data_IF_475005571001
#
_entry.id   IF_475005571001
#
_cell.length_a   1.000
_cell.length_b   1.000
_cell.length_c   1.000
_cell.angle_alpha   90.00
_cell.angle_beta   90.00
_cell.angle_gamma   90.00
#
_symmetry.space_group_name_H-M   'P 1'
#
loop_
_entity.id
_entity.type
_entity.pdbx_description
1 polymer ?
#
# COMPACT_ATOMS: atom_id res chain seq x y z
N UNK A 1 49.79 -19.78 -3.91
CA UNK A 1 48.84 -19.22 -3.00
C UNK A 1 49.41 -17.80 -3.70
N UNK A 2 48.19 -17.38 -4.24
CA UNK A 2 48.14 -15.78 -4.54
C UNK A 2 47.05 -15.22 -3.77
N UNK A 3 47.27 -13.62 -3.03
CA UNK A 3 46.38 -12.98 -3.12
C UNK A 3 45.87 -11.83 -4.17
N UNK A 4 45.09 -11.65 -4.31
CA UNK A 4 45.18 -10.44 -5.38
C UNK A 4 44.03 -9.34 -4.57
N UNK A 5 44.69 -8.22 -4.70
CA UNK A 5 43.77 -7.25 -4.12
C UNK A 5 43.06 -6.50 -5.33
N UNK A 6 41.95 -6.58 -4.88
CA UNK A 6 40.88 -5.90 -5.96
C UNK A 6 40.38 -4.46 -5.39
N UNK A 7 40.73 -3.59 -5.68
CA UNK A 7 39.95 -2.08 -5.48
C UNK A 7 38.57 -1.93 -6.29
N UNK A 8 37.30 -1.43 -5.85
CA UNK A 8 36.18 -1.41 -6.22
C UNK A 8 36.01 0.15 -6.32
N UNK A 9 35.96 1.11 -7.09
CA UNK A 9 36.12 2.61 -7.61
C UNK A 9 34.58 2.52 -7.66
N UNK A 10 34.15 3.11 -6.35
CA UNK A 10 32.69 3.75 -6.55
C UNK A 10 32.08 4.90 -7.40
N UNK A 11 31.94 5.16 -8.69
CA UNK A 11 31.92 6.50 -8.65
C UNK A 11 30.91 7.13 -8.05
N UNK A 12 31.04 7.85 -7.02
CA UNK A 12 29.77 9.05 -7.22
C UNK A 12 29.58 10.32 -7.79
N UNK A 13 28.47 10.50 -7.88
CA UNK A 13 28.20 11.95 -9.05
C UNK A 13 27.40 12.40 -8.13
N UNK A 14 28.19 13.91 -8.36
CA UNK A 14 27.47 14.66 -7.26
C UNK A 14 27.41 15.57 -8.13
N UNK A 15 26.06 16.17 -8.21
CA UNK A 15 25.20 17.44 -8.92
C UNK A 15 25.69 18.96 -8.45
N UNK A 16 26.18 19.70 -9.43
CA UNK A 16 26.31 21.12 -8.82
C UNK A 16 26.01 21.90 -10.24
N UNK A 17 25.40 23.37 -9.77
CA UNK A 17 24.81 24.36 -10.33
C UNK A 17 26.16 25.26 -10.58
N UNK A 18 25.85 25.81 -11.50
CA UNK A 18 25.88 27.50 -11.28
C UNK A 18 25.27 28.08 -13.03
N UNK A 19 25.07 29.60 -13.22
CA UNK A 19 24.98 29.71 -14.58
C UNK A 19 25.63 31.22 -15.40
N UNK A 20 25.58 31.73 -16.41
CA UNK A 20 26.22 32.49 -17.27
C UNK A 20 25.04 33.76 -17.81
N UNK A 21 25.50 34.92 -17.46
CA UNK A 21 24.70 36.25 -17.63
C UNK A 21 25.47 36.90 -18.99
N UNK A 22 24.61 37.35 -19.88
CA UNK A 22 25.10 38.33 -21.14
C UNK A 22 24.33 38.97 -21.29
N UNK A 23 24.26 40.55 -21.73
CA UNK A 23 23.64 41.51 -21.54
C UNK A 23 23.30 42.32 -22.66
N UNK A 24 22.24 43.07 -22.62
CA UNK A 24 22.00 44.14 -23.99
C UNK A 24 22.12 44.57 -25.23
N UNK A 25 21.81 45.70 -25.66
CA UNK A 25 20.64 46.80 -25.64
C UNK A 25 19.52 47.19 -27.09
N UNK A 26 18.19 47.30 -26.48
CA UNK A 26 17.66 48.35 -27.78
C UNK A 26 16.29 49.23 -27.21
N UNK A 27 16.23 50.25 -28.02
CA UNK A 27 15.89 51.48 -27.14
C UNK A 27 14.51 51.30 -28.14
N UNK A 28 13.29 51.65 -27.95
CA UNK A 28 13.06 53.15 -27.69
C UNK A 28 11.40 53.73 -26.83
N UNK A 29 11.29 54.77 -26.00
CA UNK A 29 9.90 55.61 -26.18
C UNK A 29 8.73 54.93 -26.55
N UNK A 30 7.30 55.07 -26.04
CA UNK A 30 6.90 56.37 -25.13
C UNK A 30 6.39 56.50 -24.21
N UNK A 31 5.85 57.44 -23.32
CA UNK A 31 5.34 57.68 -22.24
C UNK A 31 4.04 58.43 -22.84
N UNK A 32 2.74 59.15 -21.99
CA UNK A 32 2.73 59.27 -20.39
C UNK A 32 0.91 58.89 -20.07
N UNK A 33 1.27 58.48 -18.54
CA UNK A 33 0.60 59.35 -17.95
C UNK A 33 0.71 59.09 -15.98
N UNK A 34 0.81 60.41 -15.33
CA UNK A 34 0.54 60.54 -13.70
C UNK A 34 -0.03 59.41 -12.96
N UNK A 35 -0.53 59.37 -11.29
CA UNK A 35 0.66 60.16 -10.81
C UNK A 35 1.37 59.53 -8.99
N UNK A 36 1.76 60.25 -8.48
CA UNK A 36 2.72 59.87 -7.54
C UNK A 36 2.54 61.09 -6.61
N UNK A 37 3.30 60.64 -5.54
CA UNK A 37 3.99 59.96 -4.37
C UNK A 37 2.22 59.43 -3.10
N UNK A 38 2.84 59.45 -1.88
CA UNK A 38 3.73 59.55 -0.65
C UNK A 38 3.86 58.27 0.17
N UNK A 39 4.83 58.40 0.96
CA UNK A 39 5.11 57.80 2.00
C UNK A 39 5.28 58.59 3.64
N UNK A 40 5.20 58.28 4.31
CA UNK A 40 6.31 56.94 5.05
C UNK A 40 5.43 56.25 6.58
N UNK A 41 5.58 55.78 7.48
CA UNK A 41 6.83 55.46 7.95
C UNK A 41 6.62 53.70 8.44
N UNK A 42 7.93 53.87 9.34
CA UNK A 42 8.02 52.57 10.60
C UNK A 42 8.71 53.64 11.45
N UNK A 43 9.30 52.75 12.74
CA UNK A 43 10.29 51.46 13.19
C UNK A 43 10.55 50.58 14.28
N UNK A 44 10.68 49.91 14.14
CA UNK A 44 11.03 48.69 14.72
C UNK A 44 9.85 48.09 15.99
N UNK A 45 10.22 46.98 16.97
CA UNK A 45 11.74 46.12 16.97
C UNK A 45 11.45 44.51 16.86
N UNK A 46 12.47 43.45 17.53
CA UNK A 46 12.60 42.41 17.62
C UNK A 46 11.67 41.70 18.35
N UNK A 47 11.15 40.53 18.04
CA UNK A 47 11.68 39.20 19.10
C UNK A 47 11.08 38.59 18.96
N UNK A 48 11.85 37.28 18.88
CA UNK A 48 11.91 35.82 18.71
C UNK A 48 11.15 34.68 19.30
N UNK A 49 10.53 33.62 19.06
CA UNK A 49 10.43 32.15 20.10
C UNK A 49 10.31 31.26 18.21
N UNK A 50 10.44 30.10 19.47
CA UNK A 50 10.69 28.65 18.43
C UNK A 50 9.86 28.30 19.55
N UNK A 51 9.13 27.14 18.72
CA UNK A 51 7.48 26.11 19.06
C UNK A 51 7.53 24.77 18.62
N UNK A 52 8.64 23.92 18.43
CA UNK A 52 8.37 22.78 17.88
C UNK A 52 7.23 21.78 18.42
N UNK A 53 6.16 21.45 17.70
CA UNK A 53 5.39 20.41 18.01
C UNK A 53 5.47 19.08 17.64
N UNK A 54 6.40 18.01 18.66
CA UNK A 54 6.82 17.30 18.17
C UNK A 54 5.73 15.60 18.12
N UNK A 55 5.30 15.28 17.01
CA UNK A 55 4.47 13.99 16.94
C UNK A 55 4.90 12.95 17.78
N UNK A 56 3.76 12.66 18.35
CA UNK A 56 4.12 11.28 19.22
C UNK A 56 3.26 10.18 18.74
N UNK A 57 3.95 9.16 17.90
CA UNK A 57 3.17 8.14 17.55
C UNK A 57 3.07 6.67 18.77
N UNK A 58 1.96 6.92 19.09
CA UNK A 58 1.57 6.05 20.29
C UNK A 58 2.54 4.33 19.87
N UNK A 59 2.66 3.50 20.64
CA UNK A 59 3.31 2.40 20.49
C UNK A 59 2.67 1.01 20.36
N UNK A 60 3.12 0.20 19.18
CA UNK A 60 2.66 -1.13 19.00
C UNK A 60 3.40 -2.03 19.76
N UNK A 61 3.20 -2.81 20.35
CA UNK A 61 3.01 -4.33 21.15
C UNK A 61 2.95 -4.95 22.05
N UNK A 62 2.63 -5.84 22.69
CA UNK A 62 2.15 -6.83 22.02
C UNK A 62 0.85 -8.28 22.07
N UNK A 63 1.19 -9.26 21.04
CA UNK A 63 -0.42 -9.84 21.94
C UNK A 63 0.86 -11.62 21.37
N UNK A 64 0.45 -12.36 22.50
CA UNK A 64 1.14 -13.71 22.77
C UNK A 64 -0.30 -13.49 24.06
N UNK A 65 -0.19 -14.53 24.82
CA UNK A 65 -0.41 -16.43 24.36
C UNK A 65 -1.79 -17.55 24.08
N UNK A 66 -1.23 -18.25 23.26
CA UNK A 66 -1.88 -19.87 23.41
C UNK A 66 -3.33 -19.87 24.18
N UNK A 67 -3.95 -21.11 23.42
CA UNK A 67 -4.13 -22.53 23.63
C UNK A 67 -4.56 -22.73 22.18
N UNK A 68 -4.19 -23.90 21.61
CA UNK A 68 -4.11 -25.31 22.28
C UNK A 68 -5.24 -26.12 21.89
N UNK A 69 -5.97 -27.27 21.25
CA UNK A 69 -5.06 -28.02 20.25
C UNK A 69 -5.81 -28.75 19.80
N UNK A 70 -5.53 -29.63 18.50
CA UNK A 70 -5.61 -31.16 18.10
C UNK A 70 -5.03 -31.80 17.14
N UNK A 71 -4.59 -32.76 16.52
CA UNK A 71 -3.65 -33.02 15.52
C UNK A 71 -4.27 -33.92 14.46
N UNK A 72 -4.08 -33.31 12.84
CA UNK A 72 -4.00 -34.55 11.96
C UNK A 72 -2.57 -33.64 11.47
N UNK A 73 -1.08 -35.46 11.35
CA UNK A 73 -0.14 -35.12 10.61
C UNK A 73 0.05 -35.40 9.42
N UNK A 74 0.05 -34.68 8.31
CA UNK A 74 0.00 -35.30 6.92
C UNK A 74 1.22 -34.12 6.00
N UNK A 75 2.50 -34.51 5.79
CA UNK A 75 3.35 -34.13 4.52
C UNK A 75 3.07 -32.25 4.11
N UNK A 76 4.01 -32.05 4.89
CA UNK A 76 4.32 -30.67 4.47
C UNK A 76 5.89 -30.70 2.98
N UNK A 77 4.96 -30.91 1.88
CA UNK A 77 6.13 -30.64 0.67
C UNK A 77 5.76 -29.34 0.17
N UNK A 78 6.80 -28.33 0.32
CA UNK A 78 6.80 -27.03 -0.06
C UNK A 78 7.65 -27.22 -1.73
N UNK A 79 6.85 -26.93 -2.32
CA UNK A 79 7.93 -26.66 -3.63
C UNK A 79 8.25 -24.96 -3.12
N UNK A 80 9.22 -24.85 -3.55
CA UNK A 80 9.92 -23.48 -3.77
C UNK A 80 10.18 -23.61 -5.41
N UNK A 81 9.43 -22.83 -5.93
CA UNK A 81 9.22 -22.47 -7.35
C UNK A 81 11.22 -22.29 -7.88
N UNK A 82 11.99 -22.66 -8.64
CA UNK A 82 12.96 -22.17 -9.04
C UNK A 82 12.81 -20.48 -9.53
N UNK A 83 13.74 -19.69 -8.65
CA UNK A 83 13.74 -18.23 -9.55
C UNK A 83 14.10 -18.45 -11.52
N UNK A 84 13.57 -18.23 -12.13
CA UNK A 84 14.07 -18.29 -13.47
C UNK A 84 15.14 -16.92 -13.56
N UNK A 85 15.54 -16.58 -12.59
CA UNK A 85 16.83 -15.16 -12.83
C UNK A 85 17.79 -16.26 -11.95
N UNK A 86 17.88 -17.18 -11.40
CA UNK A 86 19.18 -17.93 -10.48
C UNK A 86 19.74 -18.96 -11.86
N UNK A 87 18.98 -19.68 -12.59
CA UNK A 87 19.24 -20.31 -13.89
C UNK A 87 20.39 -19.82 -14.71
N UNK A 88 20.31 -17.95 -14.85
CA UNK A 88 20.99 -17.43 -15.85
C UNK A 88 22.29 -17.37 -15.59
N UNK A 89 23.27 -17.98 -14.36
CA UNK A 89 24.33 -18.28 -14.43
C UNK A 89 25.08 -19.09 -15.69
N UNK A 90 25.34 -18.22 -16.87
CA UNK A 90 26.16 -18.82 -18.16
C UNK A 90 27.22 -19.56 -17.80
N UNK A 91 27.26 -20.79 -18.11
CA UNK A 91 28.55 -21.42 -17.82
C UNK A 91 29.65 -21.07 -18.98
N UNK A 92 30.09 -19.63 -18.51
CA UNK A 92 31.50 -19.59 -19.36
C UNK A 92 32.61 -20.57 -18.99
N UNK A 93 32.40 -21.55 -20.00
CA UNK A 93 33.22 -22.75 -19.46
C UNK A 93 34.46 -22.19 -21.09
N UNK A 94 35.34 -21.95 -19.84
CA UNK A 94 36.63 -21.24 -20.58
C UNK A 94 37.28 -22.14 -21.97
N UNK A 95 36.68 -21.82 -22.67
CA UNK A 95 37.48 -23.00 -23.49
C UNK A 95 39.04 -22.86 -23.83
N UNK A 96 39.77 -23.92 -23.11
CA UNK A 96 41.33 -23.88 -22.90
C UNK A 96 41.90 -23.53 -24.42
N UNK A 97 41.84 -22.37 -24.45
CA UNK A 97 42.66 -22.01 -26.17
C UNK A 97 43.87 -22.47 -26.38
N UNK A 98 44.00 -23.66 -27.14
CA UNK A 98 45.11 -24.51 -27.84
C UNK A 98 46.17 -23.38 -28.52
N UNK A 99 47.52 -23.75 -28.27
CA UNK A 99 48.46 -22.58 -29.22
C UNK A 99 48.23 -23.77 -30.89
N UNK A 100 48.52 -22.75 -31.51
CA UNK A 100 48.23 -23.38 -33.07
C UNK A 100 49.18 -24.17 -33.62
N UNK A 101 50.56 -24.12 -33.11
CA UNK A 101 51.56 -24.81 -33.07
C UNK A 101 51.44 -26.57 -33.03
N UNK A 102 50.34 -26.63 -31.95
CA UNK A 102 49.75 -27.86 -31.25
C UNK A 102 49.40 -28.59 -32.28
N UNK A 103 48.06 -27.72 -32.88
CA UNK A 103 47.14 -28.27 -34.16
C UNK A 103 48.09 -29.12 -35.45
N UNK A 104 48.97 -27.83 -35.50
CA UNK A 104 49.81 -27.95 -36.74
C UNK A 104 50.65 -29.36 -36.59
N UNK A 105 51.10 -29.10 -34.93
CA UNK A 105 52.08 -30.35 -34.98
C UNK A 105 51.15 -31.77 -35.16
N UNK A 106 49.37 -31.94 -34.95
CA UNK A 106 48.81 -33.22 -34.91
C UNK A 106 48.52 -33.26 -36.51
N UNK A 107 48.48 -32.40 -37.45
CA UNK A 107 48.18 -32.42 -38.90
C UNK A 107 49.72 -32.71 -39.74
N UNK A 108 51.16 -32.36 -39.31
CA UNK A 108 52.49 -33.17 -39.21
C UNK A 108 52.41 -34.74 -39.15
N UNK A 109 51.86 -35.08 -37.93
CA UNK A 109 52.03 -36.24 -37.41
C UNK A 109 51.00 -37.09 -38.38
N UNK A 110 50.05 -36.52 -39.03
CA UNK A 110 48.79 -37.47 -39.67
C UNK A 110 49.71 -37.11 -41.11
N UNK A 111 50.00 -36.83 -41.52
CA UNK A 111 51.25 -36.66 -42.66
C UNK A 111 52.26 -37.73 -42.47
N UNK A 112 52.95 -37.43 -41.46
CA UNK A 112 53.76 -38.83 -41.46
C UNK A 112 53.41 -40.07 -41.10
N UNK A 113 52.10 -40.19 -40.42
CA UNK A 113 51.58 -41.60 -40.12
C UNK A 113 51.15 -42.04 -41.73
N UNK A 114 50.32 -41.31 -42.71
CA UNK A 114 50.26 -41.36 -43.95
C UNK A 114 51.24 -42.00 -44.95
N UNK A 115 52.43 -41.16 -44.76
CA UNK A 115 53.33 -41.27 -46.10
C UNK A 115 54.20 -43.12 -44.98
N UNK A 116 53.67 -43.07 -44.29
CA UNK A 116 54.27 -44.75 -43.78
C UNK A 116 53.57 -45.75 -43.46
N UNK A 117 52.24 -45.33 -44.18
CA UNK A 117 51.33 -46.54 -43.76
C UNK A 117 50.68 -46.95 -42.71
N UNK A 118 50.63 -46.19 -40.90
CA UNK A 118 50.34 -46.79 -39.94
C UNK A 118 48.88 -46.01 -39.90
N UNK A 119 47.91 -46.85 -40.08
CA UNK A 119 46.59 -46.32 -39.82
C UNK A 119 46.48 -45.76 -38.31
N UNK A 120 46.95 -46.70 -37.66
CA UNK A 120 46.56 -46.36 -35.97
C UNK A 120 46.62 -44.97 -35.51
N UNK A 121 48.22 -44.66 -36.06
CA UNK A 121 48.52 -43.54 -35.69
C UNK A 121 48.30 -41.99 -36.58
N UNK A 122 47.34 -42.38 -37.85
CA UNK A 122 46.79 -41.27 -38.46
C UNK A 122 45.43 -41.01 -37.77
N UNK A 123 44.24 -42.36 -37.26
CA UNK A 123 43.25 -42.18 -37.18
C UNK A 123 43.10 -41.09 -35.65
N UNK A 124 44.47 -41.70 -34.67
CA UNK A 124 44.74 -40.94 -33.44
C UNK A 124 45.41 -39.61 -33.53
N UNK A 125 45.91 -39.34 -34.82
CA UNK A 125 46.73 -37.62 -34.86
C UNK A 125 45.50 -37.03 -35.60
N UNK A 126 44.29 -37.33 -36.53
CA UNK A 126 42.98 -37.21 -36.90
C UNK A 126 42.07 -36.55 -35.27
N UNK A 127 41.80 -37.46 -34.46
CA UNK A 127 41.32 -36.64 -33.51
C UNK A 127 41.64 -35.90 -32.50
N UNK A 128 43.29 -35.90 -32.22
CA UNK A 128 43.78 -34.81 -31.56
C UNK A 128 43.60 -33.46 -32.61
N UNK A 129 43.73 -33.58 -33.89
CA UNK A 129 43.71 -32.61 -34.55
C UNK A 129 42.05 -32.10 -34.32
N UNK A 130 40.73 -32.78 -34.68
CA UNK A 130 39.84 -32.37 -33.86
C UNK A 130 39.40 -31.97 -33.07
N UNK A 131 39.81 -32.18 -32.09
CA UNK A 131 39.48 -32.23 -30.44
C UNK A 131 40.56 -30.47 -30.06
N UNK A 132 41.42 -30.19 -30.75
CA UNK A 132 42.43 -28.87 -30.79
C UNK A 132 41.97 -27.96 -31.80
N UNK A 133 41.13 -28.59 -32.99
CA UNK A 133 40.72 -27.43 -34.09
C UNK A 133 39.43 -26.80 -33.14
N UNK A 134 38.35 -27.39 -32.82
CA UNK A 134 37.36 -26.62 -32.14
C UNK A 134 37.93 -25.84 -30.83
N UNK A 135 38.88 -25.67 -30.48
CA UNK A 135 39.58 -24.83 -29.38
C UNK A 135 41.07 -23.81 -29.76
N UNK A 136 41.02 -23.89 -31.32
CA UNK A 136 42.00 -23.05 -32.15
C UNK A 136 40.97 -21.25 -31.96
N UNK A 137 42.25 -20.28 -31.65
CA UNK A 137 41.29 -19.46 -31.91
C UNK A 137 41.10 -18.66 -33.21
N UNK A 138 39.83 -17.64 -32.71
CA UNK A 138 39.31 -17.11 -34.73
C UNK A 138 40.80 -16.44 -35.52
N UNK A 139 41.89 -15.84 -34.36
CA UNK A 139 42.86 -15.16 -35.70
C UNK A 139 44.25 -15.64 -35.94
N UNK A 140 44.03 -17.12 -35.42
CA UNK A 140 44.96 -17.83 -36.05
C UNK A 140 44.32 -19.49 -36.72
N UNK A 141 42.95 -19.44 -36.68
CA UNK A 141 42.35 -20.31 -37.09
C UNK A 141 42.44 -20.51 -39.02
N UNK A 142 42.68 -19.26 -39.81
CA UNK A 142 43.07 -19.07 -40.98
C UNK A 142 44.31 -19.85 -41.28
N UNK A 143 45.20 -20.10 -40.02
CA UNK A 143 46.87 -20.17 -40.17
C UNK A 143 46.53 -22.02 -40.44
N UNK A 144 45.75 -22.26 -39.34
CA UNK A 144 45.18 -24.20 -39.53
C UNK A 144 44.98 -24.12 -40.64
N UNK A 145 43.58 -23.64 -41.28
CA UNK A 145 42.66 -23.75 -42.62
C UNK A 145 44.25 -23.84 -43.70
N UNK A 146 45.18 -22.76 -43.75
CA UNK A 146 45.77 -22.86 -44.89
C UNK A 146 47.09 -24.17 -44.72
N UNK A 147 47.78 -24.79 -43.74
CA UNK A 147 48.61 -26.33 -43.66
C UNK A 147 47.52 -26.83 -44.19
N UNK A 148 45.84 -26.90 -44.14
CA UNK A 148 45.80 -28.36 -44.51
C UNK A 148 45.35 -27.95 -45.93
N UNK A 149 44.96 -26.59 -46.13
CA UNK A 149 44.84 -26.60 -48.03
C UNK A 149 45.82 -26.37 -49.02
N UNK A 150 47.21 -26.18 -48.28
CA UNK A 150 48.22 -25.86 -48.74
C UNK A 150 48.95 -27.51 -48.88
N UNK A 151 49.03 -28.65 -48.17
CA UNK A 151 49.93 -29.71 -47.95
C UNK A 151 49.15 -30.95 -49.00
N UNK A 152 49.89 -30.57 -50.02
CA UNK A 152 49.05 -32.10 -50.96
C UNK A 152 49.97 -33.28 -50.45
N UNK A 153 50.67 -33.11 -49.78
CA UNK A 153 50.55 -34.48 -49.12
C UNK A 153 49.60 -35.46 -48.32
N UNK A 154 48.51 -34.79 -47.65
CA UNK A 154 47.71 -34.71 -47.22
C UNK A 154 46.77 -35.38 -48.16
N UNK A 155 46.65 -36.32 -49.09
CA UNK A 155 45.65 -36.88 -49.85
C UNK A 155 44.19 -37.23 -49.43
N UNK A 156 43.75 -36.54 -48.62
CA UNK A 156 41.96 -37.10 -48.52
C UNK A 156 41.24 -35.54 -48.34
N UNK A 157 39.89 -35.79 -48.35
CA UNK A 157 39.11 -34.66 -48.16
C UNK A 157 38.74 -34.37 -46.58
N UNK A 158 38.86 -35.67 -46.22
CA UNK A 158 38.53 -35.62 -44.39
C UNK A 158 39.24 -34.64 -43.77
N UNK A 159 40.23 -33.73 -43.95
CA UNK A 159 40.95 -33.06 -43.20
C UNK A 159 40.25 -31.82 -43.79
N UNK A 160 40.04 -31.30 -45.00
CA UNK A 160 39.24 -30.11 -45.70
C UNK A 160 37.70 -30.16 -45.06
N UNK A 161 36.95 -31.19 -45.04
CA UNK A 161 35.64 -31.30 -44.70
C UNK A 161 35.50 -31.27 -42.94
N UNK A 162 36.54 -31.76 -42.71
CA UNK A 162 36.64 -31.51 -40.68
C UNK A 162 36.94 -29.75 -40.44
N UNK A 163 37.81 -29.04 -41.20
CA UNK A 163 37.92 -27.95 -40.75
C UNK A 163 36.85 -26.69 -41.53
N UNK A 164 36.02 -27.20 -42.60
CA UNK A 164 35.08 -26.72 -43.22
C UNK A 164 33.87 -26.76 -42.09
N UNK A 165 33.55 -27.94 -41.52
CA UNK A 165 32.54 -28.00 -40.31
C UNK A 165 32.85 -27.07 -39.35
N UNK A 166 33.76 -27.71 -38.46
CA UNK A 166 33.81 -26.62 -37.68
C UNK A 166 34.31 -24.96 -37.92
N UNK A 167 34.34 -24.57 -39.26
CA UNK A 167 34.72 -23.20 -39.65
C UNK A 167 32.73 -22.46 -39.79
N UNK A 168 32.32 -24.27 -40.25
CA UNK A 168 30.43 -23.43 -40.21
C UNK A 168 30.04 -23.38 -39.07
N UNK A 169 30.50 -23.91 -38.20
CA UNK A 169 29.63 -24.61 -36.80
C UNK A 169 30.51 -22.81 -35.75
N UNK A 170 31.17 -22.95 -35.96
CA UNK A 170 31.57 -21.53 -35.72
C UNK A 170 31.54 -20.36 -36.42
N UNK A 171 31.24 -20.36 -37.46
CA UNK A 171 30.86 -19.01 -38.40
C UNK A 171 30.62 -17.51 -37.74
N UNK A 172 29.97 -17.55 -37.24
CA UNK A 172 29.80 -16.22 -36.06
C UNK A 172 30.65 -15.89 -35.84
N UNK A 173 31.27 -16.79 -34.59
CA UNK A 173 32.77 -16.35 -34.29
C UNK A 173 34.03 -15.62 -35.08
N UNK A 174 34.06 -16.79 -36.16
CA UNK A 174 35.33 -16.40 -37.41
C UNK A 174 34.75 -15.42 -38.04
N UNK A 175 33.72 -15.24 -38.66
CA UNK A 175 33.63 -14.02 -39.27
C UNK A 175 33.47 -12.64 -38.88
N UNK A 176 33.35 -12.39 -37.42
CA UNK A 176 33.82 -10.94 -36.48
C UNK A 176 35.39 -11.69 -36.35
N UNK A 177 36.09 -12.04 -36.35
CA UNK A 177 37.07 -11.87 -36.65
C UNK A 177 37.94 -11.26 -37.83
N UNK A 178 38.37 -10.31 -37.98
CA UNK A 178 38.65 -9.42 -39.52
C UNK A 178 40.00 -10.06 -40.03
N UNK A 179 41.02 -10.50 -39.11
CA UNK A 179 42.19 -11.55 -39.40
C UNK A 179 41.67 -12.73 -40.29
N UNK A 180 40.70 -13.39 -39.76
CA UNK A 180 40.15 -14.09 -40.27
C UNK A 180 39.68 -13.99 -41.93
N UNK A 181 38.65 -12.72 -42.06
CA UNK A 181 38.09 -12.68 -42.57
C UNK A 181 39.18 -12.23 -43.85
N UNK A 182 40.23 -11.35 -43.29
CA UNK A 182 41.62 -10.31 -44.73
C UNK A 182 41.80 -12.14 -44.92
N UNK A 183 42.23 -12.90 -44.21
CA UNK A 183 43.18 -13.91 -44.94
C UNK A 183 42.18 -14.88 -45.83
N UNK A 184 41.03 -15.51 -45.69
CA UNK A 184 40.20 -16.01 -46.24
C UNK A 184 39.80 -15.11 -47.55
N UNK A 185 39.76 -14.21 -47.66
CA UNK A 185 39.77 -13.22 -48.82
C UNK A 185 41.39 -12.87 -49.89
N UNK A 186 42.52 -12.77 -48.79
CA UNK A 186 43.87 -12.75 -49.64
C UNK A 186 44.54 -14.31 -49.95
N UNK A 187 44.02 -15.13 -49.26
CA UNK A 187 44.79 -16.70 -49.69
C UNK A 187 44.06 -17.60 -50.93
N UNK A 188 44.48 -17.42 -52.10
CA UNK A 188 43.97 -18.58 -53.09
C UNK A 188 43.55 -19.83 -52.32
N UNK A 189 44.25 -20.41 -51.39
CA UNK A 189 43.89 -21.73 -50.99
C UNK A 189 42.80 -21.79 -50.25
N UNK A 190 42.55 -20.74 -49.36
CA UNK A 190 41.33 -20.46 -48.61
C UNK A 190 39.95 -20.24 -49.54
N UNK A 191 40.12 -19.94 -50.82
CA UNK A 191 39.01 -19.64 -51.61
C UNK A 191 38.27 -20.97 -51.78
N UNK A 192 38.30 -22.09 -51.89
CA UNK A 192 37.85 -23.48 -51.29
C UNK A 192 36.83 -23.01 -50.11
N UNK A 193 37.43 -23.56 -48.59
CA UNK A 193 36.84 -23.07 -47.55
C UNK A 193 35.51 -21.29 -48.16
N UNK A 194 35.99 -20.46 -48.41
CA UNK A 194 35.16 -19.35 -48.09
C UNK A 194 34.10 -19.71 -49.61
N UNK A 195 34.59 -20.58 -50.33
CA UNK A 195 33.10 -21.10 -51.45
C UNK A 195 32.15 -22.15 -50.50
N UNK A 196 31.93 -22.47 -49.40
CA UNK A 196 31.46 -23.22 -48.65
C UNK A 196 30.96 -22.44 -47.51
N UNK A 197 31.96 -21.14 -46.81
CA UNK A 197 30.88 -20.11 -45.73
C UNK A 197 30.11 -19.32 -46.15
N UNK A 198 30.36 -18.57 -47.85
CA UNK A 198 29.74 -17.47 -48.09
C UNK A 198 28.39 -18.05 -48.09
N UNK A 199 27.92 -19.23 -48.95
CA UNK A 199 26.37 -19.17 -49.16
C UNK A 199 25.54 -19.47 -47.29
N UNK A 200 26.39 -19.93 -46.53
CA UNK A 200 26.04 -20.43 -45.04
C UNK A 200 26.03 -19.07 -44.48
N UNK A 201 26.67 -18.25 -44.68
CA UNK A 201 26.89 -16.86 -43.83
C UNK A 201 25.61 -16.08 -44.28
N UNK A 202 25.07 -16.15 -45.82
CA UNK A 202 24.30 -15.14 -46.49
C UNK A 202 22.96 -16.02 -46.19
N UNK A 203 23.02 -17.71 -46.03
CA UNK A 203 21.50 -18.03 -45.61
C UNK A 203 21.24 -17.87 -44.11
N UNK A 204 22.50 -17.46 -43.24
CA UNK A 204 22.38 -17.08 -41.81
C UNK A 204 21.68 -15.72 -41.59
N UNK A 205 22.44 -14.59 -42.54
CA UNK A 205 22.01 -13.32 -42.67
C UNK A 205 20.28 -13.29 -42.64
N UNK A 206 19.89 -13.99 -43.98
CA UNK A 206 18.51 -13.56 -44.17
C UNK A 206 17.81 -14.35 -43.22
N UNK A 207 18.04 -15.66 -42.57
CA UNK A 207 17.40 -15.61 -41.34
C UNK A 207 17.38 -15.09 -40.21
N UNK A 208 18.96 -14.62 -39.81
CA UNK A 208 18.72 -13.12 -38.61
C UNK A 208 17.87 -12.33 -39.38
N UNK A 209 17.39 -11.66 -40.49
CA UNK A 209 16.67 -10.53 -40.84
C UNK A 209 15.39 -10.86 -40.87
N UNK A 210 14.77 -11.52 -41.24
CA UNK A 210 13.71 -12.89 -40.99
C UNK A 210 12.91 -12.28 -39.77
N UNK A 211 13.71 -13.09 -38.70
CA UNK A 211 13.86 -12.97 -37.13
C UNK A 211 13.22 -11.70 -36.66
N UNK A 212 14.24 -10.48 -37.10
CA UNK A 212 13.67 -9.43 -36.71
C UNK A 212 12.75 -8.28 -37.37
N UNK A 213 12.41 -8.65 -38.13
CA UNK A 213 11.23 -8.12 -38.85
C UNK A 213 9.86 -9.10 -37.88
N UNK A 214 10.18 -10.19 -37.93
CA UNK A 214 9.01 -10.73 -37.17
C UNK A 214 8.92 -10.10 -35.73
N UNK A 215 10.18 -9.58 -34.91
CA UNK A 215 10.42 -9.32 -33.67
C UNK A 215 9.98 -7.27 -33.61
N UNK A 216 10.23 -7.51 -34.57
CA UNK A 216 9.67 -5.63 -34.88
C UNK A 216 8.03 -5.72 -35.16
N UNK A 217 7.36 -6.43 -35.53
CA UNK A 217 6.09 -6.82 -35.84
C UNK A 217 5.63 -7.02 -34.62
N UNK A 218 5.89 -7.85 -34.07
CA UNK A 218 5.74 -8.32 -32.45
C UNK A 218 5.53 -7.29 -31.29
N UNK A 219 6.89 -6.04 -31.30
CA UNK A 219 7.06 -4.99 -30.88
C UNK A 219 5.77 -4.46 -30.62
N UNK A 220 5.41 -3.71 -32.24
CA UNK A 220 4.37 -3.17 -32.63
C UNK A 220 3.11 -3.42 -32.18
N UNK A 221 3.21 -5.04 -32.42
CA UNK A 221 1.74 -5.31 -31.64
C UNK A 221 1.75 -5.02 -30.22
N UNK A 222 2.42 -5.31 -29.48
CA UNK A 222 2.52 -4.93 -27.94
C UNK A 222 2.82 -3.47 -28.01
N UNK A 223 3.15 -2.48 -28.24
CA UNK A 223 2.86 -1.33 -28.28
C UNK A 223 1.56 -1.04 -28.77
N UNK A 224 0.87 -1.11 -29.87
CA UNK A 224 -0.37 -0.80 -30.07
C UNK A 224 -1.49 -1.29 -28.74
N UNK A 225 -1.07 -2.45 -28.12
CA UNK A 225 -1.80 -3.02 -27.14
C UNK A 225 -2.13 -2.29 -25.73
N UNK A 226 -0.80 -1.73 -25.47
CA UNK A 226 -0.48 -1.13 -24.13
C UNK A 226 -1.00 0.58 -24.45
N UNK A 227 -1.23 0.95 -25.88
CA UNK A 227 -1.86 2.24 -25.88
C UNK A 227 -3.42 2.10 -25.38
N UNK A 228 -3.91 0.99 -25.82
CA UNK A 228 -5.08 0.16 -25.67
C UNK A 228 -5.18 0.31 -24.20
N UNK A 229 -4.45 -0.36 -23.36
CA UNK A 229 -4.54 -0.79 -21.96
C UNK A 229 -4.28 0.74 -21.28
N UNK A 230 -3.48 1.77 -21.67
CA UNK A 230 -3.54 3.08 -21.14
C UNK A 230 -4.55 4.19 -21.87
N UNK A 231 -5.61 3.66 -22.45
CA UNK A 231 -6.72 4.28 -22.58
C UNK A 231 -7.91 4.26 -21.78
N UNK A 232 -8.05 2.95 -21.55
CA UNK A 232 -9.04 2.02 -20.51
C UNK A 232 -8.47 2.34 -19.38
N UNK A 233 -7.22 2.13 -19.03
CA UNK A 233 -6.93 2.79 -17.48
C UNK A 233 -7.75 4.35 -17.47
N UNK A 234 -7.30 4.97 -18.04
CA UNK A 234 -7.49 6.79 -18.09
C UNK A 234 -9.01 6.86 -18.25
N UNK A 235 -9.79 6.02 -18.62
CA UNK A 235 -11.07 5.92 -19.13
C UNK A 235 -11.82 5.06 -17.80
N UNK A 236 -11.04 4.48 -16.92
CA UNK A 236 -11.63 3.88 -15.64
C UNK A 236 -11.49 4.82 -14.25
N UNK A 237 -10.38 5.67 -14.43
CA UNK A 237 -9.95 6.72 -13.33
C UNK A 237 -11.10 7.44 -13.47
N UNK A 238 -11.39 8.13 -14.47
CA UNK A 238 -12.35 9.89 -14.85
C UNK A 238 -13.61 8.72 -14.47
N UNK A 239 -14.33 7.48 -14.77
CA UNK A 239 -15.45 6.58 -13.92
C UNK A 239 -15.30 6.57 -12.50
N UNK A 240 -14.16 6.18 -12.00
CA UNK A 240 -14.08 6.16 -10.80
C UNK A 240 -13.76 7.64 -9.80
N UNK A 241 -13.34 8.99 -10.09
CA UNK A 241 -13.95 10.12 -9.63
C UNK A 241 -14.89 10.74 -10.10
N UNK A 242 -15.56 9.92 -10.93
CA UNK A 242 -17.12 10.89 -10.81
C UNK A 242 -17.77 10.15 -9.95
N UNK A 243 -17.49 8.52 -10.10
CA UNK A 243 -18.50 8.24 -9.02
C UNK A 243 -17.97 8.34 -7.60
N UNK A 244 -16.45 8.76 -7.29
CA UNK A 244 -16.38 9.57 -5.77
C UNK A 244 -17.17 11.27 -5.55
N UNK A 245 -16.96 11.82 -6.60
CA UNK A 245 -17.87 12.96 -6.60
C UNK A 245 -18.92 13.05 -6.12
N UNK A 246 -19.99 12.31 -6.71
CA UNK A 246 -21.01 12.20 -6.95
C UNK A 246 -21.49 11.65 -5.42
N UNK A 247 -20.48 10.68 -4.81
CA UNK A 247 -21.02 10.04 -3.23
C UNK A 247 -20.35 11.10 -2.37
N UNK A 248 -19.61 12.09 -2.88
CA UNK A 248 -19.49 13.27 -1.95
C UNK A 248 -20.48 14.47 -1.89
N UNK A 249 -20.75 14.85 -2.85
CA UNK A 249 -21.91 15.59 -3.01
C UNK A 249 -23.30 15.31 -2.41
N UNK A 250 -23.96 13.53 -3.06
CA UNK A 250 -24.87 12.97 -2.00
C UNK A 250 -25.01 13.08 -0.37
N UNK A 251 -23.14 12.67 0.04
CA UNK A 251 -23.12 12.51 1.49
C UNK A 251 -23.26 14.22 2.10
N UNK A 252 -23.10 15.08 1.31
CA UNK A 252 -22.94 16.64 1.61
C UNK A 252 -24.84 16.87 1.52
N UNK A 253 -25.58 16.81 1.12
CA UNK A 253 -26.25 16.67 0.53
C UNK A 253 -27.20 16.09 1.68
N UNK A 254 -27.00 14.85 2.26
CA UNK A 254 -27.54 14.37 3.36
C UNK A 254 -27.88 14.55 4.84
N UNK A 255 -26.36 15.60 4.66
CA UNK A 255 -25.54 15.95 6.15
C UNK A 255 -26.27 17.51 6.05
N UNK A 256 -26.44 17.84 5.08
CA UNK A 256 -26.94 19.23 5.31
C UNK A 256 -28.89 19.34 5.60
N UNK A 257 -29.09 18.15 5.26
CA UNK A 257 -30.69 17.78 5.52
C UNK A 257 -31.21 17.38 6.97
N UNK A 258 -29.98 16.73 7.27
CA UNK A 258 -30.31 16.69 9.11
C UNK A 258 -29.89 17.62 9.78
N UNK A 259 -28.50 18.55 9.30
CA UNK A 259 -28.68 20.30 9.90
C UNK A 259 -29.67 20.65 10.33
N UNK A 260 -30.49 20.93 9.30
CA UNK A 260 -31.94 21.76 8.67
C UNK A 260 -32.82 21.15 9.65
N UNK A 261 -32.68 19.66 9.92
CA UNK A 261 -33.73 19.16 10.49
C UNK A 261 -34.24 18.89 12.15
N UNK A 262 -32.19 18.85 12.44
CA UNK A 262 -32.29 19.59 14.00
C UNK A 262 -32.37 20.49 14.42
N UNK A 263 -31.70 21.70 13.88
CA UNK A 263 -32.07 23.12 13.59
C UNK A 263 -33.26 23.36 13.86
N UNK A 264 -34.87 22.71 12.82
CA UNK A 264 -35.70 22.99 13.42
C UNK A 264 -36.41 22.51 14.62
N UNK A 265 -36.08 21.06 15.11
CA UNK A 265 -35.75 20.41 16.56
C UNK A 265 -35.30 21.20 18.08
N UNK A 266 -34.34 21.94 17.42
CA UNK A 266 -33.96 22.54 18.42
C UNK A 266 -34.50 24.21 18.52
N UNK A 267 -35.57 24.57 17.62
CA UNK A 267 -36.49 25.92 17.66
C UNK A 267 -37.76 25.49 18.35
N UNK A 268 -38.23 24.08 17.79
CA UNK A 268 -39.07 23.87 18.50
C UNK A 268 -38.69 23.98 20.26
N UNK A 269 -38.19 23.13 20.81
CA UNK A 269 -37.93 22.86 21.89
C UNK A 269 -37.50 24.23 22.84
N UNK A 270 -37.11 24.91 22.09
CA UNK A 270 -37.02 26.46 22.32
C UNK A 270 -38.64 27.15 22.81
N UNK A 271 -39.13 26.93 22.27
CA UNK A 271 -40.86 27.71 22.07
C UNK A 271 -41.93 26.59 22.87
N UNK A 272 -41.69 25.49 23.19
CA UNK A 272 -41.61 24.61 24.30
C UNK A 272 -41.35 25.04 25.40
N UNK A 273 -39.70 25.39 25.42
CA UNK A 273 -38.88 25.96 26.68
C UNK A 273 -39.81 27.44 26.63
N UNK A 274 -39.62 27.87 26.42
CA UNK A 274 -40.24 29.60 26.55
C UNK A 274 -41.96 29.21 27.29
N UNK A 275 -42.87 28.48 26.27
CA UNK A 275 -44.37 28.20 26.88
C UNK A 275 -44.55 27.38 28.37
N UNK A 276 -43.33 26.57 28.48
CA UNK A 276 -43.27 25.95 29.75
C UNK A 276 -42.80 27.11 30.92
N UNK A 277 -42.10 28.12 30.78
CA UNK A 277 -41.04 29.16 31.66
C UNK A 277 -42.55 30.12 31.68
N UNK A 278 -43.58 30.55 30.73
CA UNK A 278 -44.52 31.35 30.94
C UNK A 278 -45.68 30.52 31.62
N UNK A 279 -45.51 29.58 31.75
CA UNK A 279 -47.26 28.40 32.59
C UNK A 279 -46.53 28.35 33.96
N UNK A 280 -44.96 28.22 34.35
CA UNK A 280 -44.51 28.07 35.53
C UNK A 280 -44.82 29.27 36.25
N UNK A 281 -44.65 30.55 35.22
CA UNK A 281 -44.21 32.36 36.04
C UNK A 281 -46.15 32.16 36.72
N UNK A 282 -46.85 31.91 35.45
CA UNK A 282 -48.18 32.05 36.12
C UNK A 282 -48.64 30.99 37.13
N UNK A 283 -48.57 29.93 36.96
CA UNK A 283 -48.46 29.28 38.52
C UNK A 283 -48.23 29.64 39.25
N UNK A 284 -46.82 30.03 39.60
CA UNK A 284 -46.52 30.97 40.82
C UNK A 284 -46.78 32.22 41.36
N UNK A 285 -47.62 32.72 40.51
CA UNK A 285 -48.27 33.89 40.78
C UNK A 285 -49.73 33.95 41.33
N UNK A 286 -50.19 32.23 40.38
CA UNK A 286 -51.21 31.57 41.51
C UNK A 286 -50.83 31.04 42.77
N UNK A 287 -49.99 30.22 43.04
CA UNK A 287 -49.79 29.79 44.27
C UNK A 287 -49.42 31.01 45.21
N UNK A 288 -48.85 31.97 44.80
CA UNK A 288 -48.29 33.33 45.63
C UNK A 288 -49.64 34.11 46.18
N UNK A 289 -50.71 34.04 45.42
CA UNK A 289 -52.00 34.48 45.58
C UNK A 289 -52.99 33.52 46.87
N UNK A 290 -53.04 32.26 46.57
CA UNK A 290 -52.58 31.09 47.46
C UNK A 290 -52.02 31.59 48.96
N UNK A 291 -51.16 31.59 48.61
CA UNK A 291 -50.63 31.60 50.17
C UNK A 291 -50.75 33.05 50.99
N UNK A 292 -51.10 34.20 49.93
CA UNK A 292 -51.07 35.56 50.65
C UNK A 292 -52.76 35.33 51.34
N UNK A 293 -54.19 34.33 50.64
CA UNK A 293 -55.06 34.19 50.95
C UNK A 293 -55.12 32.87 52.15
N UNK A 294 -54.20 32.23 52.33
CA UNK A 294 -54.36 32.11 53.86
C UNK A 294 -53.54 32.62 54.55
N UNK A 295 -52.68 33.35 54.54
CA UNK A 295 -51.85 34.00 55.52
C UNK A 295 -53.20 35.23 55.79
N UNK A 296 -54.05 35.48 55.15
CA UNK A 296 -55.43 36.83 55.29
C UNK A 296 -56.30 35.43 56.39
N UNK A 297 -56.37 34.67 55.72
CA UNK A 297 -57.55 33.78 56.31
C UNK A 297 -57.32 32.91 58.08
N UNK A 298 -55.91 32.96 58.15
CA UNK A 298 -54.82 32.55 59.63
C UNK A 298 -55.49 33.67 60.72
N UNK A 299 -54.80 35.48 59.85
CA UNK A 299 -55.24 36.30 60.83
C UNK A 299 -56.50 36.46 61.00
N UNK A 300 -57.27 36.21 60.32
CA UNK A 300 -58.68 36.31 60.51
C UNK A 300 -59.49 35.10 61.37
N UNK A 301 -58.08 34.02 61.45
CA UNK A 301 -58.91 33.11 62.70
C UNK A 301 -58.54 33.14 63.81
N UNK A 302 -57.05 33.88 63.43
CA UNK A 302 -56.36 34.23 64.96
C UNK A 302 -57.36 35.42 66.04
N UNK A 303 -57.83 36.41 65.26
CA UNK A 303 -58.69 37.61 65.61
C UNK A 303 -60.07 36.61 66.00
N UNK A 304 -60.93 36.07 65.45
CA UNK A 304 -61.96 34.89 65.71
C UNK A 304 -61.35 34.10 66.70
N UNK A 305 -60.02 34.03 67.25
CA UNK A 305 -59.79 33.08 68.67
C UNK A 305 -59.81 33.63 70.22
N UNK A 306 -60.20 35.20 69.92
CA UNK A 306 -60.09 35.58 71.20
C UNK A 306 -61.37 35.08 71.62
N UNK A 307 -62.74 34.88 71.14
CA UNK A 307 -63.74 34.28 71.69
C UNK A 307 -63.42 32.67 71.54
N UNK A 308 -62.86 31.99 73.00
CA UNK A 308 -63.25 30.78 73.49
C UNK A 308 -64.57 29.77 73.28
N UNK A 309 -64.38 28.60 73.41
CA UNK A 309 -62.91 27.49 72.88
C UNK A 309 -63.84 26.17 72.37
N UNK A 310 -62.96 25.70 71.42
CA UNK A 310 -63.67 24.53 70.85
C UNK A 310 -62.04 23.35 70.37
N UNK A 311 -61.28 23.66 70.79
CA UNK A 311 -59.77 22.88 70.41
C UNK A 311 -59.45 21.53 70.82
N UNK A 312 -60.64 20.98 69.46
CA UNK A 312 -60.29 18.77 69.94
C UNK A 312 -60.03 18.82 68.12
N UNK A 313 -60.68 19.36 67.26
CA UNK A 313 -60.73 19.01 65.88
C UNK A 313 -59.35 19.24 65.23
N UNK A 314 -58.54 20.49 65.52
CA UNK A 314 -57.05 20.81 64.96
C UNK A 314 -56.46 19.85 65.47
N UNK A 315 -56.18 19.62 66.36
CA UNK A 315 -54.77 18.46 66.75
C UNK A 315 -55.41 17.20 66.17
N UNK A 316 -56.17 16.72 65.46
CA UNK A 316 -56.21 15.49 64.76
C UNK A 316 -55.86 15.95 63.57
N UNK A 317 -56.33 16.59 62.47
CA UNK A 317 -55.82 17.09 61.50
C UNK A 317 -54.11 17.52 61.22
N UNK A 318 -53.63 18.49 62.02
CA UNK A 318 -52.44 18.74 62.02
C UNK A 318 -51.52 17.26 62.77
N UNK A 319 -52.03 16.09 63.34
CA UNK A 319 -51.76 14.77 63.41
C UNK A 319 -51.85 13.75 62.01
N UNK A 320 -52.72 14.09 61.32
CA UNK A 320 -52.84 13.33 60.21
C UNK A 320 -51.91 14.10 58.91
N UNK A 321 -51.94 15.29 58.76
CA UNK A 321 -51.07 16.33 57.91
C UNK A 321 -49.34 15.76 58.21
N UNK A 322 -48.77 15.64 60.14
CA UNK A 322 -47.42 15.13 59.88
C UNK A 322 -47.22 13.85 59.80
N UNK A 323 -48.53 12.91 59.32
CA UNK A 323 -48.36 11.56 59.16
C UNK A 323 -47.98 11.44 57.91
N UNK A 324 -48.85 12.02 56.98
CA UNK A 324 -48.59 11.93 55.40
C UNK A 324 -47.74 12.61 55.03
N UNK A 325 -47.44 13.84 55.76
CA UNK A 325 -45.99 13.95 55.42
C UNK A 325 -44.67 13.50 55.41
N UNK A 326 -44.59 12.41 56.41
CA UNK A 326 -43.70 11.86 56.88
C UNK A 326 -43.44 10.38 56.11
N UNK A 327 -45.16 9.79 55.89
CA UNK A 327 -44.81 8.85 54.99
C UNK A 327 -44.51 9.06 53.37
N UNK A 328 -44.62 10.36 53.04
CA UNK A 328 -43.70 11.34 52.17
C UNK A 328 -42.46 10.98 51.88
N UNK A 329 -41.81 11.62 53.02
CA UNK A 329 -40.48 11.37 53.37
C UNK A 329 -39.92 9.94 53.02
N UNK A 330 -40.47 8.61 53.29
CA UNK A 330 -40.15 7.73 53.17
C UNK A 330 -40.72 7.00 51.89
N UNK A 331 -41.48 7.41 51.39
CA UNK A 331 -41.84 7.17 49.88
C UNK A 331 -40.59 7.43 49.12
N UNK A 332 -39.92 9.03 49.32
CA UNK A 332 -38.65 9.40 48.94
C UNK A 332 -37.31 8.92 48.89
N UNK A 333 -37.16 8.37 50.51
CA UNK A 333 -36.06 7.78 50.75
C UNK A 333 -35.86 6.59 49.85
N UNK A 334 -37.07 5.71 49.41
CA UNK A 334 -37.30 4.09 48.95
C UNK A 334 -36.78 4.75 47.65
N UNK A 335 -37.21 5.42 46.85
CA UNK A 335 -37.36 5.87 45.48
C UNK A 335 -35.30 6.26 45.31
N UNK A 336 -35.08 7.15 46.29
CA UNK A 336 -33.90 7.39 46.26
C UNK A 336 -33.03 6.19 46.34
N UNK A 337 -33.32 5.60 47.48
CA UNK A 337 -32.04 4.07 47.15
C UNK A 337 -32.31 3.44 45.97
N UNK A 338 -33.39 3.37 45.51
CA UNK A 338 -33.90 2.30 44.58
C UNK A 338 -32.62 2.92 43.34
N UNK A 339 -32.81 4.86 43.24
CA UNK A 339 -32.05 5.39 42.22
C UNK A 339 -30.41 5.15 42.42
N UNK A 340 -30.04 5.24 42.94
CA UNK A 340 -28.80 4.85 43.75
C UNK A 340 -28.12 3.43 43.12
N UNK A 341 -29.23 2.48 43.53
CA UNK A 341 -29.05 1.13 43.32
C UNK A 341 -29.15 1.27 41.51
N UNK A 342 -29.84 1.44 40.86
CA UNK A 342 -29.63 1.39 39.48
C UNK A 342 -28.70 2.07 38.89
N UNK A 343 -28.18 2.90 39.72
CA UNK A 343 -26.76 4.16 39.38
C UNK A 343 -25.48 2.49 39.22
N UNK A 344 -25.60 2.72 40.60
CA UNK A 344 -24.76 1.58 40.71
C UNK A 344 -24.25 -0.08 39.85
N UNK A 345 -25.51 0.21 39.56
CA UNK A 345 -25.85 -1.16 38.45
C UNK A 345 -25.34 -0.79 37.00
N UNK A 346 -25.57 0.26 36.25
CA UNK A 346 -25.67 1.16 35.20
C UNK A 346 -23.71 1.21 35.18
N UNK A 347 -23.13 1.68 36.34
CA UNK A 347 -21.62 2.13 36.26
C UNK A 347 -20.54 0.63 36.17
N UNK A 348 -21.67 -0.43 36.21
CA UNK A 348 -20.64 -1.79 36.75
C UNK A 348 -20.95 -2.67 34.93
N UNK A 349 -21.59 -1.66 33.92
CA UNK A 349 -22.36 -2.83 33.09
C UNK A 349 -21.96 -1.98 31.48
N UNK A 350 -20.68 -2.89 30.72
CA UNK A 350 -19.65 -2.65 29.96
C UNK A 350 -20.21 -2.95 28.66
N UNK A 351 -21.12 -4.76 28.82
CA UNK A 351 -21.73 -4.79 27.69
C UNK A 351 -23.49 -5.41 27.79
N UNK A 352 -23.93 -5.21 26.67
CA UNK A 352 -25.68 -5.69 26.72
C UNK A 352 -26.13 -7.15 27.13
N UNK A 353 -26.73 -7.46 28.12
CA UNK A 353 -26.52 -9.39 28.35
C UNK A 353 -27.54 -9.80 27.12
N UNK A 354 -28.00 -8.91 25.84
CA UNK A 354 -28.43 -9.40 24.31
C UNK A 354 -27.25 -9.80 23.98
N UNK A 355 -27.43 -11.02 23.95
CA UNK A 355 -26.07 -10.99 22.33
C UNK A 355 -25.91 -11.04 21.13
N UNK A 356 -27.24 -10.49 20.86
CA UNK A 356 -27.53 -9.29 19.37
C UNK A 356 -26.31 -7.84 19.51
N UNK A 357 -26.22 -7.53 20.36
CA UNK A 357 -25.78 -6.63 20.57
C UNK A 357 -24.40 -5.93 20.66
N UNK A 358 -23.68 -5.97 19.43
CA UNK A 358 -22.55 -5.68 19.85
C UNK A 358 -21.71 -4.20 19.89
N UNK A 359 -22.88 -3.39 20.15
CA UNK A 359 -21.99 -1.92 19.83
C UNK A 359 -22.13 -1.06 21.54
N UNK A 360 -21.34 -0.35 21.82
CA UNK A 360 -20.57 0.54 22.85
C UNK A 360 -22.30 0.94 23.86
N UNK A 361 -22.39 0.41 25.07
CA UNK A 361 -23.49 0.01 25.66
C UNK A 361 -24.55 1.41 26.28
N UNK A 362 -25.13 1.85 25.65
CA UNK A 362 -26.09 2.99 25.50
C UNK A 362 -27.48 2.80 26.43
N UNK A 363 -27.52 3.25 27.61
CA UNK A 363 -28.67 2.71 28.35
C UNK A 363 -29.44 4.12 28.88
N UNK A 364 -30.84 3.78 29.02
CA UNK A 364 -31.67 5.06 29.50
C UNK A 364 -32.54 4.49 30.49
N UNK A 365 -32.87 5.50 31.38
CA UNK A 365 -34.33 5.38 32.29
C UNK A 365 -35.67 5.25 31.91
N UNK A 366 -36.07 4.40 31.75
CA UNK A 366 -37.84 4.27 31.35
C UNK A 366 -38.18 3.42 32.63
N UNK A 367 -39.69 4.55 32.72
CA UNK A 367 -40.71 3.73 33.50
C UNK A 367 -41.85 2.81 33.27
N UNK A 368 -42.05 2.32 34.00
CA UNK A 368 -42.56 0.63 33.99
C UNK A 368 -43.99 0.74 34.34
N UNK A 369 -45.09 1.09 33.53
CA UNK A 369 -46.62 0.79 34.19
C UNK A 369 -47.12 0.12 34.56
N UNK A 370 -46.44 -1.41 34.64
CA UNK A 370 -46.73 -2.97 34.57
C UNK A 370 -46.39 -2.75 35.84
N UNK A 371 -45.46 -2.56 36.32
CA UNK A 371 -45.47 -2.64 38.52
C UNK A 371 -46.66 -2.08 39.11
N UNK A 372 -47.78 -3.21 39.40
CA UNK A 372 -48.74 -3.03 40.20
C UNK A 372 -48.64 -2.76 41.76
N UNK A 373 -46.88 -3.39 42.26
CA UNK A 373 -46.38 -3.08 43.13
C UNK A 373 -46.30 -1.74 43.63
N UNK A 374 -46.17 -0.96 44.41
CA UNK A 374 -46.21 0.04 45.34
C UNK A 374 -44.68 0.53 45.11
N UNK A 375 -43.52 -0.29 44.51
CA UNK A 375 -42.21 -0.09 44.67
C UNK A 375 -41.46 0.14 43.37
N UNK A 376 -41.28 1.55 43.20
CA UNK A 376 -40.42 1.92 41.98
C UNK A 376 -40.19 1.33 40.79
N UNK A 377 -41.07 1.64 39.87
CA UNK A 377 -41.42 1.07 38.59
C UNK A 377 -40.31 1.96 37.76
N UNK A 378 -38.55 2.11 37.88
CA UNK A 378 -38.12 2.70 37.30
C UNK A 378 -37.43 1.00 36.73
N UNK A 379 -36.85 1.33 35.73
CA UNK A 379 -36.42 0.33 35.05
C UNK A 379 -34.97 1.10 34.30
N UNK A 380 -34.35 0.01 33.82
CA UNK A 380 -32.86 0.19 32.67
C UNK A 380 -33.61 -0.10 31.23
N UNK A 381 -33.12 0.63 30.09
CA UNK A 381 -33.26 -0.20 28.73
C UNK A 381 -31.34 0.29 28.49
N UNK A 382 -31.22 -0.90 26.91
CA UNK A 382 -30.16 -0.54 25.96
C UNK A 382 -31.12 0.04 25.38
N UNK A 383 -30.06 1.52 24.50
CA UNK A 383 -30.51 2.05 23.61
C UNK A 383 -30.87 1.60 22.29
N UNK A 384 -29.86 1.00 21.63
CA UNK A 384 -30.03 -0.28 20.82
C UNK A 384 -30.74 -1.13 20.28
N UNK A 385 -30.95 -1.81 21.28
CA UNK A 385 -31.94 -3.13 21.37
C UNK A 385 -33.11 -3.18 22.22
N UNK A 386 -33.49 -2.01 22.50
CA UNK A 386 -34.57 -2.00 23.59
C UNK A 386 -35.01 -2.64 24.51
N UNK A 387 -34.13 -3.73 24.53
CA UNK A 387 -34.41 -4.96 25.54
C UNK A 387 -34.60 -4.16 27.31
N UNK A 388 -35.34 -5.02 28.38
CA UNK A 388 -35.80 -4.36 29.26
C UNK A 388 -35.27 -5.11 30.65
N UNK A 389 -34.57 -4.25 31.68
CA UNK A 389 -33.98 -4.52 32.54
C UNK A 389 -34.05 -4.26 34.12
N UNK A 390 -34.39 -5.24 34.70
CA UNK A 390 -34.88 -4.91 36.36
C UNK A 390 -34.20 -5.48 37.52
N UNK A 391 -34.26 -4.35 37.90
CA UNK A 391 -33.64 -4.44 39.80
C UNK A 391 -34.03 -5.47 40.22
N UNK A 392 -32.97 -6.31 41.02
CA UNK A 392 -32.60 -7.60 42.01
C UNK A 392 -32.82 -8.82 41.20
N UNK A 393 -33.21 -8.84 39.40
CA UNK A 393 -32.50 -9.60 38.63
C UNK A 393 -31.63 -9.95 38.49
N UNK A 394 -30.74 -8.64 39.06
CA UNK A 394 -29.24 -8.42 38.08
C UNK A 394 -28.13 -8.55 39.77
N UNK A 395 -28.04 -9.91 39.84
CA UNK A 395 -27.02 -10.74 40.23
C UNK A 395 -26.45 -11.41 39.17
#
# INVERSE_FOLDING_TARGET
MYQGDYTVKVLGVDARDEPATTEEPAKTRSSPFDEHPQHPALPAEELASEASKKYVAPHSRPLHTDKKSDPATTALVRTEDPDPAATALVRIEERRTVSFESAVAHLQVYAIASMYEVPDLQDLAFQKFKEQLEAVRPETFADVARVVYTHTAIEGDVLSSEVASVALERMDELMDSSIFVKALLSDPNLQVLAGSLIPAVLTRAKSKEVTMEEMELKMSEQQIKLAGLEQDLCSAENRAQDYHTERELAAVAKFSAVERQLKRQLDCAKNENLVLKSNFAEQNKELQRAITEIDGLLQANESMSQTKPSLSTSESTIKSLAADRDSWREKYKKRDRALKGIMTTADKWTECRNVSCYEDLNVWLDWDDRTASEDCGLMLRCGTCRCRYYGELIA
#
